data_IF_153961721752
#
_entry.id   IF_153961721752
#
_cell.length_a   1.000
_cell.length_b   1.000
_cell.length_c   1.000
_cell.angle_alpha   90.00
_cell.angle_beta   90.00
_cell.angle_gamma   90.00
#
_symmetry.space_group_name_H-M   'P 1'
#
loop_
_entity.id
_entity.type
_entity.pdbx_description
1 polymer ?
#
# COMPACT_ATOMS: atom_id res chain seq x y z
N UNK A 1 0.09 0.57 5.32
CA UNK A 1 -0.01 -0.04 6.24
C UNK A 1 0.37 -1.48 5.97
N UNK A 2 1.80 -2.01 5.63
CA UNK A 2 2.26 -3.08 5.09
C UNK A 2 2.44 -4.45 6.11
N UNK A 3 1.90 -5.39 5.76
CA UNK A 3 2.63 -6.54 6.41
C UNK A 3 3.23 -7.56 5.78
N UNK A 4 3.74 -8.67 6.34
CA UNK A 4 4.59 -9.53 6.03
C UNK A 4 3.76 -11.08 6.05
N UNK A 5 3.63 -11.85 5.25
CA UNK A 5 2.73 -13.11 5.40
C UNK A 5 3.85 -14.15 4.65
N UNK A 6 4.58 -15.13 5.19
CA UNK A 6 5.49 -15.74 4.23
C UNK A 6 6.56 -14.46 3.84
N UNK A 7 6.74 -15.46 2.27
CA UNK A 7 7.61 -14.82 1.53
C UNK A 7 6.90 -13.56 0.93
N UNK A 8 5.71 -12.78 1.58
CA UNK A 8 5.05 -11.93 0.53
C UNK A 8 4.76 -10.55 1.25
N UNK A 9 4.80 -9.56 0.92
CA UNK A 9 4.40 -8.56 1.65
C UNK A 9 3.37 -7.83 1.15
N UNK A 10 2.61 -7.17 1.56
CA UNK A 10 1.13 -6.83 1.27
C UNK A 10 0.68 -5.30 2.07
N UNK A 11 0.19 -4.41 1.05
CA UNK A 11 -0.33 -3.43 1.33
C UNK A 11 -1.53 -3.27 1.58
N UNK A 12 -2.00 -2.81 3.01
CA UNK A 12 -3.83 -2.82 3.38
C UNK A 12 -4.04 -1.74 2.61
N UNK A 13 -4.99 -1.68 1.25
CA UNK A 13 -5.61 -0.80 0.46
C UNK A 13 -6.68 -0.73 0.69
N UNK A 14 -7.63 -1.24 1.61
CA UNK A 14 -9.11 -1.04 2.15
C UNK A 14 -9.16 -1.97 3.22
N UNK A 15 -9.40 -0.99 4.40
CA UNK A 15 -10.25 -1.83 5.84
C UNK A 15 -11.09 -1.10 6.10
N UNK A 16 -12.43 -1.59 5.85
CA UNK A 16 -14.05 -1.25 5.88
C UNK A 16 -14.13 -1.87 7.26
N UNK A 17 -14.59 -0.90 8.35
CA UNK A 17 -14.95 -1.23 9.52
C UNK A 17 -13.94 -2.44 10.80
N UNK A 18 -12.68 -1.89 10.57
CA UNK A 18 -11.78 -2.29 10.90
C UNK A 18 -11.24 -4.07 11.03
N UNK A 19 -11.94 -4.35 9.97
CA UNK A 19 -12.28 -5.94 9.63
C UNK A 19 -10.59 -6.31 9.27
N UNK A 20 -9.69 -5.79 9.18
CA UNK A 20 -8.58 -6.45 9.14
C UNK A 20 -7.89 -7.18 10.57
N UNK A 21 -7.25 -8.29 10.89
CA UNK A 21 -6.48 -8.61 12.03
C UNK A 21 -5.42 -9.54 11.56
N UNK A 22 -4.42 -9.71 11.92
CA UNK A 22 -3.21 -9.62 11.06
C UNK A 22 -3.23 -11.75 11.29
N UNK A 23 -3.69 -11.60 13.08
CA UNK A 23 -3.32 -12.92 13.20
C UNK A 23 -4.37 -13.98 12.85
N UNK A 24 -5.27 -13.53 12.46
CA UNK A 24 -6.82 -14.35 11.53
C UNK A 24 -6.89 -14.41 10.27
N UNK A 25 -5.54 -13.58 9.97
CA UNK A 25 -5.29 -13.44 8.44
C UNK A 25 -4.36 -14.77 8.15
N UNK A 26 -3.49 -14.72 9.39
CA UNK A 26 -2.57 -15.90 8.76
C UNK A 26 -2.61 -17.15 9.33
N UNK A 27 -4.29 -17.04 10.38
CA UNK A 27 -4.28 -18.69 10.43
C UNK A 27 -5.23 -19.16 9.65
N UNK A 28 -5.86 -17.89 8.29
CA UNK A 28 -6.75 -18.30 7.71
C UNK A 28 -5.89 -18.86 5.68
N UNK A 29 -5.11 -17.80 5.95
CA UNK A 29 -4.21 -18.34 4.88
C UNK A 29 -3.78 -19.33 4.55
N UNK A 30 -3.55 -19.61 3.08
CA UNK A 30 -3.22 -20.98 2.52
C UNK A 30 -2.30 -20.63 1.02
N UNK A 31 -1.33 -20.89 1.20
CA UNK A 31 -0.44 -21.06 -0.29
C UNK A 31 -0.85 -21.16 -1.56
N UNK A 32 -2.47 -21.56 -1.70
CA UNK A 32 -3.57 -21.54 -2.56
C UNK A 32 -3.63 -20.29 -3.10
N UNK A 33 -3.23 -19.17 -2.62
CA UNK A 33 -3.74 -17.61 -2.34
C UNK A 33 -2.18 -16.62 -2.89
N UNK A 34 -0.49 -17.82 -2.78
CA UNK A 34 0.19 -17.21 -3.44
C UNK A 34 0.21 -16.85 -4.73
N UNK A 35 -0.49 -17.21 -5.80
CA UNK A 35 -0.85 -17.30 -7.11
C UNK A 35 -1.60 -15.56 -7.09
N UNK A 36 -1.95 -14.86 -6.12
CA UNK A 36 -2.90 -13.92 -6.55
C UNK A 36 -2.62 -12.61 -5.74
N UNK A 37 -2.48 -11.63 -6.68
CA UNK A 37 -1.25 -9.99 -6.51
C UNK A 37 -2.32 -9.73 -5.56
N UNK A 38 -3.41 -10.19 -5.12
CA UNK A 38 -4.40 -8.99 -4.56
C UNK A 38 -5.50 -10.21 -3.74
N UNK A 39 -5.89 -10.11 -2.40
CA UNK A 39 -6.32 -10.78 -1.57
C UNK A 39 -7.33 -9.94 -0.64
N UNK A 40 -8.93 -10.16 -0.90
CA UNK A 40 -9.93 -9.82 -0.35
C UNK A 40 -10.26 -10.82 0.73
N UNK A 41 -10.43 -10.13 2.06
CA UNK A 41 -10.91 -10.66 3.15
C UNK A 41 -12.37 -9.95 3.81
N UNK A 42 -13.54 -10.95 3.84
CA UNK A 42 -14.64 -10.50 3.99
C UNK A 42 -15.14 -11.35 5.52
N UNK A 43 -15.78 -11.07 6.06
CA UNK A 43 -16.60 -11.52 7.92
C UNK A 43 -17.99 -11.92 7.47
N UNK A 44 -17.94 -13.09 6.79
CA UNK A 44 -18.91 -13.38 6.86
C UNK A 44 -19.46 -14.46 7.69
N UNK A 45 -20.66 -14.39 8.66
CA UNK A 45 -21.65 -15.29 9.75
C UNK A 45 -20.03 -15.42 10.40
N UNK A 46 -19.45 -14.52 10.91
CA UNK A 46 -18.39 -14.19 12.05
C UNK A 46 -17.05 -15.40 11.84
N UNK A 47 -16.94 -15.59 10.41
CA UNK A 47 -15.82 -16.10 9.77
C UNK A 47 -14.97 -15.39 8.80
N UNK A 48 -13.85 -15.47 8.57
CA UNK A 48 -12.75 -14.84 7.69
C UNK A 48 -13.45 -15.47 6.64
N UNK A 49 -13.25 -15.16 5.60
CA UNK A 49 -13.02 -15.72 4.14
C UNK A 49 -11.99 -15.09 3.29
N UNK A 50 -11.01 -15.67 2.98
CA UNK A 50 -10.24 -15.25 1.97
C UNK A 50 -10.57 -15.60 0.31
N UNK A 51 -10.64 -14.57 -0.50
CA UNK A 51 -10.53 -15.35 -2.00
C UNK A 51 -9.13 -14.00 -2.56
N UNK A 52 -8.80 -15.22 -3.52
CA UNK A 52 -7.57 -14.58 -4.44
C UNK A 52 -8.19 -13.92 -6.02
N UNK A 53 -7.59 -12.61 -6.24
CA UNK A 53 -7.65 -11.91 -7.65
C UNK A 53 -6.53 -11.44 -8.15
N UNK A 54 -7.39 -11.14 -9.73
CA UNK A 54 -5.36 -10.78 -10.67
C UNK A 54 -5.98 -9.34 -11.22
N UNK A 55 -5.00 -8.87 -10.86
CA UNK A 55 -5.23 -7.32 -11.43
C UNK A 55 -5.28 -7.41 -13.09
N UNK A 56 -6.39 -6.58 -13.58
CA UNK A 56 -6.87 -6.22 -14.62
C UNK A 56 -6.72 -6.47 -15.90
N UNK A 57 -5.16 -6.30 -16.05
CA UNK A 57 -4.21 -6.32 -17.10
C UNK A 57 -3.66 -8.01 -17.30
N UNK A 58 -4.27 -9.08 -16.88
CA UNK A 58 -3.96 -10.24 -16.75
C UNK A 58 -4.78 -10.53 -17.58
N UNK A 59 -4.81 -10.62 -18.98
CA UNK A 59 -5.52 -11.51 -20.02
C UNK A 59 -6.18 -13.30 -19.91
N UNK A 60 -5.18 -13.79 -19.18
CA UNK A 60 -5.71 -15.38 -18.55
C UNK A 60 -6.34 -15.06 -17.62
N UNK A 61 -6.74 -14.10 -17.11
CA UNK A 61 -7.74 -14.22 -15.67
C UNK A 61 -9.07 -14.44 -16.20
N UNK A 62 -9.71 -14.98 -15.62
CA UNK A 62 -11.43 -15.06 -15.44
C UNK A 62 -11.99 -14.03 -15.20
N UNK A 63 -12.88 -13.40 -15.50
CA UNK A 63 -13.45 -11.77 -15.23
C UNK A 63 -13.83 -11.76 -13.82
N UNK A 64 -14.71 -13.02 -13.25
CA UNK A 64 -14.83 -12.97 -11.76
C UNK A 64 -13.86 -13.24 -10.69
N UNK A 65 -12.56 -13.02 -11.45
CA UNK A 65 -11.47 -13.28 -10.43
C UNK A 65 -10.34 -11.86 -10.73
N UNK A 66 -10.70 -10.43 -11.58
CA UNK A 66 -10.44 -9.59 -11.85
C UNK A 66 -10.17 -8.65 -10.79
N UNK A 67 -9.65 -7.40 -10.48
CA UNK A 67 -9.38 -6.55 -9.60
C UNK A 67 -11.05 -5.67 -9.60
N UNK A 68 -11.56 -5.81 -10.79
CA UNK A 68 -12.10 -4.59 -11.13
C UNK A 68 -13.80 -5.42 -10.65
N UNK A 69 -13.67 -6.63 -10.33
CA UNK A 69 -15.14 -7.63 -10.12
C UNK A 69 -14.87 -7.67 -8.66
N UNK A 70 -13.95 -6.85 -7.96
CA UNK A 70 -14.30 -7.09 -6.19
C UNK A 70 -15.04 -6.53 -5.78
N UNK A 71 -15.59 -5.02 -6.33
CA UNK A 71 -16.84 -4.47 -6.20
C UNK A 71 -17.93 -5.51 -6.22
N UNK A 72 -18.15 -6.24 -6.99
CA UNK A 72 -19.19 -7.39 -7.64
C UNK A 72 -19.52 -8.55 -6.41
N UNK A 73 -18.07 -8.99 -6.52
CA UNK A 73 -17.77 -10.06 -5.38
C UNK A 73 -18.22 -9.47 -3.70
N UNK A 74 -17.94 -8.58 -3.69
CA UNK A 74 -18.39 -7.77 -2.15
C UNK A 74 -20.17 -7.62 -2.09
N UNK A 75 -20.71 -7.02 -3.14
CA UNK A 75 -22.39 -7.26 -3.04
C UNK A 75 -23.20 -8.60 -3.33
N UNK A 76 -22.34 -9.35 -3.50
CA UNK A 76 -22.76 -10.50 -3.73
C UNK A 76 -22.93 -11.32 -2.96
N UNK A 77 -21.33 -11.75 -1.90
CA UNK A 77 -21.04 -12.40 -1.14
C UNK A 77 -21.01 -11.79 0.52
N UNK A 78 -21.01 -10.54 0.62
CA UNK A 78 -20.83 -9.57 1.77
C UNK A 78 -22.04 -8.95 2.08
N UNK A 79 -22.74 -9.55 2.80
CA UNK A 79 -23.89 -8.72 2.97
C UNK A 79 -24.07 -7.24 3.36
N UNK A 80 -24.95 -6.29 3.61
CA UNK A 80 -24.92 -5.07 4.06
C UNK A 80 -24.15 -4.83 5.33
N UNK A 81 -23.02 -4.01 5.32
CA UNK A 81 -22.53 -3.71 6.84
C UNK A 81 -21.37 -5.05 6.96
N UNK A 82 -21.55 -6.01 6.32
CA UNK A 82 -20.07 -6.71 6.12
C UNK A 82 -18.68 -6.27 6.12
N UNK A 83 -18.05 -6.44 7.24
CA UNK A 83 -16.84 -6.17 7.44
C UNK A 83 -16.02 -6.40 6.42
N UNK A 84 -14.97 -5.96 5.57
CA UNK A 84 -14.73 -6.52 4.83
C UNK A 84 -12.91 -5.66 4.72
N UNK A 85 -11.90 -6.30 3.92
CA UNK A 85 -10.50 -5.91 3.97
C UNK A 85 -10.01 -6.06 2.45
N UNK A 86 -8.99 -5.04 1.89
CA UNK A 86 -8.42 -5.76 0.62
C UNK A 86 -7.07 -5.66 0.53
N UNK A 87 -6.50 -6.34 0.40
CA UNK A 87 -4.60 -6.24 0.79
C UNK A 87 -4.32 -6.54 -1.12
N UNK A 88 -3.34 -5.60 -1.34
CA UNK A 88 -2.17 -6.06 -2.70
C UNK A 88 -0.77 -6.04 -2.76
N UNK A 89 -0.57 -7.17 -3.21
CA UNK A 89 0.88 -7.50 -3.12
C UNK A 89 2.02 -6.60 -3.17
N UNK A 90 3.26 -6.71 -2.62
CA UNK A 90 4.42 -5.57 -2.76
C UNK A 90 5.04 -5.86 -4.00
N UNK A 91 5.23 -5.68 -5.16
CA UNK A 91 7.02 -5.81 -6.15
C UNK A 91 7.51 -5.72 -5.12
N UNK A 92 8.70 -6.89 -5.46
CA UNK A 92 10.03 -6.65 -4.86
C UNK A 92 10.58 -5.52 -4.62
N UNK A 93 10.71 -4.44 -5.90
CA UNK A 93 11.08 -3.15 -5.86
C UNK A 93 10.61 -1.87 -4.44
N UNK A 94 9.16 -2.47 -4.28
CA UNK A 94 8.82 -1.81 -3.22
C UNK A 94 8.77 -2.27 -1.69
N UNK A 95 9.75 -3.40 -1.63
CA UNK A 95 9.67 -4.29 -0.50
C UNK A 95 11.17 -3.49 0.22
N UNK A 96 11.93 -3.21 -0.26
CA UNK A 96 13.42 -2.73 0.20
C UNK A 96 13.00 -1.12 0.78
N UNK A 97 12.06 -0.37 -0.28
CA UNK A 97 12.12 0.78 0.77
C UNK A 97 11.80 0.92 2.29
N UNK A 98 11.42 -0.13 2.64
CA UNK A 98 10.65 -0.22 3.72
C UNK A 98 12.15 -0.78 4.85
N UNK A 99 12.92 -1.47 4.44
CA UNK A 99 14.39 -1.88 5.32
C UNK A 99 15.15 -0.32 5.51
N UNK A 100 15.37 0.47 5.06
CA UNK A 100 15.99 1.87 5.78
C UNK A 100 14.71 2.30 6.21
N UNK A 101 15.03 2.31 7.84
CA UNK A 101 14.47 3.42 8.39
C UNK A 101 14.48 4.62 8.10
N UNK A 102 13.27 5.21 8.08
CA UNK A 102 12.69 6.21 7.65
C UNK A 102 13.72 7.73 7.56
N UNK A 103 14.68 8.13 6.86
CA UNK A 103 15.24 9.35 6.93
C UNK A 103 14.72 10.53 6.70
N UNK A 104 14.15 10.14 8.28
CA UNK A 104 13.41 12.36 8.54
C UNK A 104 14.71 13.08 8.60
N UNK A 105 15.86 12.79 8.70
CA UNK A 105 16.69 13.48 8.37
C UNK A 105 17.39 13.97 7.09
N UNK A 106 16.47 13.54 6.02
CA UNK A 106 17.23 14.59 4.29
C UNK A 106 16.46 15.43 4.55
N UNK A 107 15.51 15.48 4.77
CA UNK A 107 14.69 16.85 4.91
C UNK A 107 15.39 18.20 5.49
N UNK A 108 16.02 17.99 6.87
CA UNK A 108 16.33 19.21 7.30
C UNK A 108 17.62 19.40 7.26
N UNK A 109 18.85 18.72 6.30
CA UNK A 109 19.65 18.56 5.23
C UNK A 109 19.92 19.52 4.08
N UNK A 110 18.48 19.47 3.22
CA UNK A 110 17.98 19.95 2.43
C UNK A 110 17.78 21.50 2.29
N UNK A 111 16.61 21.71 3.23
CA UNK A 111 16.35 22.57 3.76
C UNK A 111 17.39 23.73 4.54
N UNK A 112 18.33 23.41 5.38
CA UNK A 112 19.96 24.60 5.75
C UNK A 112 20.41 24.65 4.69
N UNK A 113 20.86 23.43 3.76
CA UNK A 113 21.67 23.94 2.08
C UNK A 113 20.76 24.96 1.39
N UNK A 114 19.44 24.58 1.23
CA UNK A 114 18.79 25.51 0.31
C UNK A 114 18.45 27.25 1.26
N UNK A 115 18.50 26.76 2.43
CA UNK A 115 18.77 28.27 3.31
C UNK A 115 19.82 29.14 3.04
N UNK A 116 20.70 28.52 3.00
CA UNK A 116 22.47 29.04 2.74
C UNK A 116 22.69 29.54 1.32
N UNK A 117 22.37 29.12 0.44
CA UNK A 117 22.21 28.98 -1.04
C UNK A 117 21.47 30.12 -1.25
N UNK A 118 20.45 30.25 -0.58
CA UNK A 118 19.54 31.55 -0.75
C UNK A 118 19.82 32.81 -0.34
N UNK A 119 20.17 32.89 0.98
CA UNK A 119 20.85 34.36 1.54
C UNK A 119 22.10 34.62 1.01
N UNK A 120 23.34 33.47 0.33
CA UNK A 120 24.24 33.63 -0.29
C UNK A 120 23.55 34.48 -1.75
N UNK A 121 22.90 34.38 -1.97
CA UNK A 121 21.90 34.78 -3.35
C UNK A 121 21.60 35.62 -3.16
N UNK A 122 20.93 36.54 -2.03
CA UNK A 122 20.37 37.75 -2.36
C UNK A 122 21.58 38.75 -1.47
N UNK A 123 22.83 38.18 -0.59
CA UNK A 123 23.96 39.10 -0.65
C UNK A 123 24.42 39.53 -1.23
N UNK A 124 24.54 38.68 -2.39
CA UNK A 124 25.78 38.43 -3.17
C UNK A 124 24.54 39.60 -4.99
N UNK A 125 23.37 39.50 -4.87
CA UNK A 125 22.41 40.12 -5.61
C UNK A 125 22.80 42.01 -4.78
N UNK A 126 22.43 41.76 -3.85
CA UNK A 126 22.26 43.50 -3.30
C UNK A 126 23.40 44.09 -3.52
N UNK A 127 24.78 43.11 -3.13
CA UNK A 127 26.22 44.55 -3.35
C UNK A 127 26.68 44.40 -4.88
N UNK A 128 26.18 43.55 -5.83
CA UNK A 128 26.32 43.99 -6.98
C UNK A 128 25.23 45.21 -7.47
N UNK A 129 24.25 45.18 -7.35
CA UNK A 129 23.32 46.02 -7.41
C UNK A 129 23.70 47.89 -6.47
N UNK A 130 24.55 48.06 -6.00
CA UNK A 130 24.49 48.96 -5.04
C UNK A 130 26.28 49.46 -5.01
N UNK A 131 26.83 48.83 -6.32
CA UNK A 131 27.91 49.50 -6.23
C UNK A 131 28.68 49.71 -7.81
N UNK A 132 27.27 50.34 -8.64
CA UNK A 132 27.47 51.15 -10.03
C UNK A 132 26.76 52.34 -10.02
#
# INVERSE_FOLDING_TARGET
>A
MVIKIGEHYYNIIANYRDAFDAEQFERRYSEVLDKYPVIVGDIGFEQLRLKGFYEDRNKKADISKRFSSIQDYLMEYCNFGCPYFVLKRLPAAERLNEETPVEEHIADERVEIIAEQTDELYNNKTLKQFLK
#
